data_IF_656634977725
#
_entry.id   IF_656634977725
#
_cell.length_a   1.000
_cell.length_b   1.000
_cell.length_c   1.000
_cell.angle_alpha   90.00
_cell.angle_beta   90.00
_cell.angle_gamma   90.00
#
_symmetry.space_group_name_H-M   'P 1'
#
loop_
_entity.id
_entity.type
_entity.pdbx_description
1 polymer ?
#
# COMPACT_ATOMS: atom_id res chain seq x y z
N UNK A 1 17.75 12.79 53.06
CA UNK A 1 17.30 14.14 52.19
C UNK A 1 18.35 14.34 51.05
N UNK A 2 19.45 14.45 51.77
CA UNK A 2 20.80 15.02 50.71
C UNK A 2 20.99 14.15 49.95
N UNK A 3 20.99 12.58 49.29
CA UNK A 3 21.12 11.66 48.62
C UNK A 3 20.11 11.50 47.74
N UNK A 4 18.79 11.49 48.05
CA UNK A 4 17.34 11.66 47.39
C UNK A 4 17.62 12.63 46.64
N UNK A 5 18.04 14.01 46.49
CA UNK A 5 18.21 15.28 46.03
C UNK A 5 19.48 15.02 45.25
N UNK A 6 20.35 14.10 45.39
CA UNK A 6 21.62 14.09 44.40
C UNK A 6 20.73 13.02 43.40
N UNK A 7 19.99 12.00 43.47
CA UNK A 7 20.24 11.03 42.91
C UNK A 7 18.90 11.57 41.53
N UNK A 8 17.54 12.28 41.69
CA UNK A 8 17.18 13.23 41.08
C UNK A 8 17.41 14.03 40.09
N UNK A 9 18.79 14.91 40.36
CA UNK A 9 19.54 15.62 39.87
C UNK A 9 20.44 15.42 38.61
N UNK A 10 21.01 13.85 38.82
CA UNK A 10 21.61 13.08 37.85
C UNK A 10 20.62 12.55 36.84
N UNK A 11 19.81 11.98 37.05
CA UNK A 11 18.65 11.61 36.43
C UNK A 11 18.23 12.16 35.58
N UNK A 12 17.68 13.93 35.90
CA UNK A 12 17.68 14.87 35.16
C UNK A 12 18.60 14.96 33.86
N UNK A 13 19.79 15.34 34.53
CA UNK A 13 20.96 15.32 33.28
C UNK A 13 20.93 14.65 32.16
N UNK A 14 20.88 12.94 32.81
CA UNK A 14 21.40 11.76 31.94
C UNK A 14 19.64 12.27 30.73
N UNK A 15 18.72 12.32 31.69
CA UNK A 15 17.24 12.61 29.95
C UNK A 15 17.74 13.45 29.44
N UNK A 16 18.71 14.89 30.08
CA UNK A 16 18.91 15.84 28.89
C UNK A 16 19.77 15.44 28.17
N UNK A 17 20.89 14.83 28.29
CA UNK A 17 21.55 13.71 27.68
C UNK A 17 20.70 13.84 26.26
N UNK A 18 20.41 12.53 26.96
CA UNK A 18 19.58 11.46 25.87
C UNK A 18 18.86 12.47 25.08
N UNK A 19 18.28 13.26 25.32
CA UNK A 19 16.99 14.11 24.54
C UNK A 19 17.48 14.86 23.67
N UNK A 20 18.79 15.52 23.73
CA UNK A 20 19.66 15.97 22.90
C UNK A 20 20.04 14.98 21.75
N UNK A 21 20.45 13.86 22.21
CA UNK A 21 20.60 12.52 20.99
C UNK A 21 19.70 11.94 20.52
N UNK A 22 18.63 11.81 20.90
CA UNK A 22 16.92 11.58 20.04
C UNK A 22 16.69 12.38 19.27
N UNK A 23 17.08 13.99 19.95
CA UNK A 23 16.46 14.91 18.45
C UNK A 23 17.28 14.64 17.21
N UNK A 24 18.78 14.43 17.09
CA UNK A 24 19.35 13.97 16.30
C UNK A 24 19.20 12.96 15.72
N UNK A 25 19.56 11.93 16.68
CA UNK A 25 18.96 10.37 15.70
C UNK A 25 18.34 9.47 16.88
N UNK A 26 17.02 9.41 16.71
CA UNK A 26 15.99 8.87 17.40
C UNK A 26 16.67 7.38 18.06
N UNK A 27 17.01 6.27 16.70
CA UNK A 27 17.35 5.21 16.99
C UNK A 27 18.31 5.35 17.75
N UNK A 28 18.83 5.81 18.42
CA UNK A 28 19.85 6.17 19.86
C UNK A 28 18.94 5.53 21.33
N UNK A 29 17.66 5.92 20.72
CA UNK A 29 16.12 5.34 21.87
C UNK A 29 17.00 4.10 22.65
N UNK A 30 17.56 3.20 21.75
CA UNK A 30 17.67 1.39 22.05
C UNK A 30 18.68 1.55 22.69
N UNK A 31 19.62 1.95 23.01
CA UNK A 31 20.89 2.44 24.25
C UNK A 31 20.03 3.53 25.46
N UNK A 32 19.06 3.68 25.68
CA UNK A 32 18.83 4.52 26.91
C UNK A 32 18.38 3.25 27.97
N UNK A 33 18.35 3.63 29.08
CA UNK A 33 18.28 3.12 30.35
C UNK A 33 16.47 2.50 30.07
N UNK A 34 16.25 1.39 30.52
CA UNK A 34 14.86 1.11 30.78
C UNK A 34 13.81 2.17 30.90
N UNK A 35 14.27 3.18 32.04
CA UNK A 35 13.53 4.08 32.74
C UNK A 35 13.44 4.96 31.55
N UNK A 36 14.35 5.80 30.84
CA UNK A 36 14.38 6.28 29.41
C UNK A 36 13.58 6.16 28.46
N UNK A 37 13.24 4.65 28.54
CA UNK A 37 12.60 4.17 27.39
C UNK A 37 10.89 4.19 27.78
N UNK A 38 10.71 4.01 29.34
CA UNK A 38 9.21 4.39 29.44
C UNK A 38 9.37 5.67 29.61
N UNK A 39 9.93 7.07 29.15
CA UNK A 39 9.75 8.09 29.48
C UNK A 39 9.46 8.71 28.15
N UNK A 40 7.57 9.14 28.45
CA UNK A 40 6.95 9.80 27.07
C UNK A 40 7.70 10.76 26.59
N UNK A 41 7.95 11.64 26.78
CA UNK A 41 9.01 12.78 26.45
C UNK A 41 10.49 12.29 25.67
N UNK A 42 10.78 11.33 25.95
CA UNK A 42 12.01 11.04 25.70
C UNK A 42 11.87 10.04 24.20
N UNK A 43 10.65 9.35 24.58
CA UNK A 43 10.20 8.41 23.75
C UNK A 43 9.50 9.31 22.64
N UNK A 44 8.76 9.71 22.63
CA UNK A 44 8.02 11.17 21.46
C UNK A 44 8.55 11.73 21.16
N UNK A 45 10.07 12.21 21.72
CA UNK A 45 10.96 13.18 20.71
C UNK A 45 11.54 11.99 19.92
N UNK A 46 11.76 10.59 20.69
CA UNK A 46 12.67 9.65 18.98
C UNK A 46 11.55 8.99 18.38
N UNK A 47 10.86 9.22 18.33
CA UNK A 47 9.55 8.75 17.38
C UNK A 47 9.33 9.45 16.56
N UNK A 48 9.16 10.84 16.65
CA UNK A 48 9.12 12.12 16.20
C UNK A 48 10.36 12.79 14.87
N UNK A 49 11.55 12.15 15.49
CA UNK A 49 12.49 11.62 14.48
C UNK A 49 12.69 10.87 13.93
N UNK A 50 12.49 9.34 14.43
CA UNK A 50 12.40 8.40 13.27
C UNK A 50 11.39 7.31 14.15
N UNK A 51 10.21 7.16 12.89
CA UNK A 51 9.17 6.38 13.81
C UNK A 51 9.55 4.86 14.03
N UNK A 52 10.60 4.25 13.50
CA UNK A 52 11.21 3.23 14.02
C UNK A 52 11.61 2.89 15.18
N UNK A 53 11.75 4.00 15.92
CA UNK A 53 12.31 4.13 17.29
C UNK A 53 11.34 3.71 18.43
N UNK A 54 9.75 3.71 17.83
CA UNK A 54 9.09 2.52 18.67
C UNK A 54 9.15 1.26 19.28
N UNK A 55 10.33 0.41 18.32
CA UNK A 55 10.55 -0.56 18.86
C UNK A 55 10.96 -0.72 20.36
N UNK A 56 12.17 -0.30 20.06
CA UNK A 56 13.05 0.49 21.68
C UNK A 56 12.41 0.84 22.83
N UNK A 57 10.93 1.45 22.57
CA UNK A 57 9.87 1.96 23.63
C UNK A 57 9.79 0.75 24.50
N UNK A 58 9.53 1.22 26.09
CA UNK A 58 8.43 0.11 26.98
C UNK A 58 6.95 -0.37 26.56
N UNK A 59 7.03 -1.54 26.61
CA UNK A 59 5.74 -2.03 26.09
C UNK A 59 4.45 -1.61 26.66
N UNK A 60 4.52 -0.74 27.50
CA UNK A 60 3.54 0.41 28.04
C UNK A 60 3.35 1.38 26.87
N UNK A 61 4.48 2.02 26.71
CA UNK A 61 4.34 3.03 25.53
C UNK A 61 4.14 2.53 24.33
N UNK A 62 4.61 1.17 23.70
CA UNK A 62 4.26 0.70 22.91
C UNK A 62 2.80 0.17 22.68
N UNK A 63 2.04 0.48 23.71
CA UNK A 63 0.61 0.40 23.54
C UNK A 63 -0.03 1.41 24.36
N UNK A 64 0.62 2.77 23.92
CA UNK A 64 -0.02 4.21 24.03
C UNK A 64 -0.33 4.29 22.70
N UNK A 65 -1.47 4.77 22.63
CA UNK A 65 -1.61 5.42 21.06
C UNK A 65 -1.33 6.62 20.71
N UNK A 66 -1.03 7.46 21.54
CA UNK A 66 -0.19 8.89 20.88
C UNK A 66 1.01 8.51 20.88
N UNK A 67 1.77 7.81 21.49
CA UNK A 67 3.17 7.50 20.98
C UNK A 67 3.55 6.80 19.40
N UNK A 68 1.92 5.67 19.66
CA UNK A 68 2.40 4.90 17.94
C UNK A 68 1.28 5.52 17.11
N UNK A 69 0.51 6.67 16.97
CA UNK A 69 0.06 7.89 16.13
C UNK A 69 0.93 8.57 15.83
N UNK A 70 2.06 8.88 16.78
CA UNK A 70 3.34 9.79 16.69
C UNK A 70 4.05 8.82 15.24
N UNK A 71 4.15 7.31 15.75
CA UNK A 71 5.58 6.78 15.35
C UNK A 71 4.73 6.63 13.88
N UNK A 72 3.49 5.62 13.44
CA UNK A 72 3.23 5.56 12.39
C UNK A 72 2.58 6.84 11.17
N UNK A 73 2.61 7.75 11.54
CA UNK A 73 2.33 8.85 10.89
C UNK A 73 4.02 9.16 10.21
N UNK A 74 5.08 8.81 10.93
CA UNK A 74 6.18 9.08 10.48
C UNK A 74 6.88 8.13 9.54
N UNK A 75 6.29 6.56 9.96
CA UNK A 75 6.70 5.43 9.20
C UNK A 75 5.69 4.67 9.23
N UNK A 76 5.06 4.22 8.50
CA UNK A 76 3.43 3.91 8.34
C UNK A 76 4.02 2.27 9.29
N UNK A 77 5.34 1.01 8.75
CA UNK A 77 5.48 -0.19 9.53
C UNK A 77 6.05 -0.17 10.66
N UNK A 78 6.05 0.95 11.34
CA UNK A 78 5.77 1.10 12.85
C UNK A 78 4.96 0.35 13.72
N UNK A 79 3.75 0.30 12.78
CA UNK A 79 2.88 -0.20 13.34
C UNK A 79 3.13 -1.56 13.42
N UNK A 80 4.04 -2.50 13.10
CA UNK A 80 4.84 -3.86 13.45
C UNK A 80 4.72 -3.87 14.92
N UNK A 81 5.49 -2.29 15.65
CA UNK A 81 5.89 -2.49 16.92
C UNK A 81 5.15 -1.95 17.73
N UNK A 82 3.83 -2.12 17.46
CA UNK A 82 2.89 -1.32 18.69
C UNK A 82 2.60 -2.59 18.82
N UNK A 83 1.58 -2.59 20.46
CA UNK A 83 1.07 -3.97 20.98
C UNK A 83 -0.13 -4.40 19.86
N UNK A 84 -0.77 -5.36 20.53
CA UNK A 84 -1.98 -6.39 19.71
C UNK A 84 -3.47 -5.31 19.52
N UNK A 85 -3.15 -4.81 20.71
CA UNK A 85 -4.41 -3.87 20.61
C UNK A 85 -4.28 -2.53 19.49
N UNK A 86 -3.26 -2.06 19.57
CA UNK A 86 -3.66 -0.92 18.58
C UNK A 86 -3.36 -1.20 17.13
N UNK A 87 -2.90 -2.61 16.82
CA UNK A 87 -3.06 -2.67 15.62
C UNK A 87 -3.78 -3.46 15.35
N UNK A 88 -5.11 -3.42 16.24
CA UNK A 88 -6.62 -3.63 15.90
C UNK A 88 -6.96 -2.48 15.97
N UNK A 89 -6.82 -1.24 16.45
CA UNK A 89 -7.34 -0.05 16.40
C UNK A 89 -7.94 0.48 15.29
N UNK A 90 -8.93 1.09 14.99
CA UNK A 90 -9.07 1.17 13.58
C UNK A 90 -8.63 2.78 13.14
N UNK A 91 -8.29 3.44 13.47
CA UNK A 91 -8.05 5.14 13.63
C UNK A 91 -6.23 4.71 13.35
N UNK A 92 -5.25 3.53 14.01
CA UNK A 92 -4.15 4.10 14.12
C UNK A 92 -3.63 2.96 13.08
N UNK A 93 -4.84 1.88 12.65
CA UNK A 93 -4.06 1.44 11.29
C UNK A 93 -4.47 1.66 10.09
N UNK A 94 -5.41 2.86 10.07
CA UNK A 94 -5.83 3.53 9.13
C UNK A 94 -4.67 4.76 8.80
N UNK A 95 -4.12 5.56 9.46
CA UNK A 95 -3.03 6.46 9.68
C UNK A 95 -1.77 5.78 9.43
N UNK A 96 -1.76 4.42 9.44
CA UNK A 96 -0.54 3.67 9.34
C UNK A 96 -0.34 3.30 7.54
N UNK A 97 -1.58 2.80 7.01
CA UNK A 97 -1.72 2.13 5.96
C UNK A 97 -2.04 3.90 4.76
N UNK A 98 -2.42 4.76 5.07
CA UNK A 98 -2.45 5.77 4.60
C UNK A 98 -0.66 6.10 4.43
N UNK A 99 0.04 6.22 4.89
CA UNK A 99 0.98 6.53 5.08
C UNK A 99 1.94 5.89 4.74
N UNK A 100 1.48 4.50 4.64
CA UNK A 100 2.42 2.76 3.84
C UNK A 100 1.47 2.22 3.80
N UNK A 101 0.84 1.62 1.87
CA UNK A 101 -0.17 0.81 2.32
C UNK A 101 0.18 -0.59 2.57
N UNK A 102 1.44 -0.96 2.53
CA UNK A 102 2.52 -1.83 2.67
C UNK A 102 2.20 -2.54 4.67
N UNK A 103 1.92 -1.14 5.29
CA UNK A 103 1.92 -1.80 6.54
C UNK A 103 0.56 -2.25 6.98
N UNK A 104 -0.46 -3.10 6.02
CA UNK A 104 -1.12 -3.34 5.85
C UNK A 104 -0.80 -5.03 6.64
N UNK A 105 0.20 -5.06 6.67
CA UNK A 105 0.55 -6.77 6.54
C UNK A 105 0.57 -7.11 8.36
N UNK A 106 0.77 -5.57 8.91
CA UNK A 106 1.39 -5.76 10.20
C UNK A 106 0.13 -5.15 11.07
N UNK A 107 -1.10 -4.78 10.67
CA UNK A 107 -3.01 -5.13 10.92
C UNK A 107 -3.07 -6.53 11.67
N UNK A 108 -3.58 -6.26 12.92
CA UNK A 108 -4.80 -7.21 13.32
C UNK A 108 -5.50 -8.32 12.23
N UNK A 109 -6.15 -9.35 12.56
CA UNK A 109 -7.60 -9.84 11.81
C UNK A 109 -8.36 -8.70 11.86
N UNK A 110 -8.80 -8.38 12.85
CA UNK A 110 -10.25 -7.05 12.24
C UNK A 110 -9.84 -6.80 11.47
N UNK A 111 -8.65 -5.59 11.13
CA UNK A 111 -8.54 -4.27 10.12
C UNK A 111 -8.27 -4.97 8.95
N UNK A 112 -7.29 -6.22 8.86
CA UNK A 112 -7.80 -6.83 7.93
C UNK A 112 -8.80 -7.50 7.22
N UNK A 113 -9.92 -7.76 8.04
CA UNK A 113 -11.23 -7.78 7.38
C UNK A 113 -12.01 -6.39 7.31
N UNK A 114 -11.35 -5.24 7.14
CA UNK A 114 -12.47 -3.91 7.36
C UNK A 114 -12.14 -3.61 6.06
N UNK A 115 -13.23 -3.16 5.21
CA UNK A 115 -13.27 -3.38 3.69
C UNK A 115 -13.06 -1.78 3.43
N UNK A 116 -12.90 -0.94 4.56
CA UNK A 116 -12.56 0.49 4.32
C UNK A 116 -10.93 0.61 4.65
N UNK A 117 -10.44 0.03 5.61
CA UNK A 117 -8.96 -0.01 5.59
C UNK A 117 -8.48 -0.75 4.72
N UNK A 118 -8.60 -1.82 4.56
CA UNK A 118 -8.01 -2.65 3.39
C UNK A 118 -7.94 -1.62 1.48
N UNK A 119 -9.56 -1.33 1.20
CA UNK A 119 -9.28 -0.21 0.05
C UNK A 119 -8.41 0.79 0.61
N UNK A 120 -8.20 1.24 1.66
CA UNK A 120 -7.11 2.60 1.86
C UNK A 120 -5.78 2.14 1.82
N UNK A 121 -5.17 0.79 2.11
CA UNK A 121 -4.31 0.18 1.67
C UNK A 121 -4.08 0.15 0.48
N UNK A 122 -4.83 -0.04 -0.23
CA UNK A 122 -4.42 -0.58 -1.86
C UNK A 122 -4.53 0.59 -2.41
N UNK A 123 -4.87 1.65 -2.21
CA UNK A 123 -4.80 3.23 -2.67
C UNK A 123 -3.34 4.35 -2.29
N UNK A 124 -2.47 3.61 -1.50
CA UNK A 124 -1.34 3.52 -1.00
C UNK A 124 -0.33 2.72 -1.22
N UNK A 125 -0.80 1.57 -2.33
CA UNK A 125 0.46 0.97 -2.67
C UNK A 125 0.43 -0.72 -1.94
N UNK A 126 -0.15 -0.80 -1.01
CA UNK A 126 -0.51 -2.18 -0.33
C UNK A 126 -1.19 -3.10 -1.38
N UNK A 127 -1.15 -4.69 -0.69
CA UNK A 127 -1.25 -5.56 -1.49
C UNK A 127 -2.56 -6.53 -0.95
N UNK A 128 -3.48 -6.67 -1.92
CA UNK A 128 -4.41 -7.37 -1.66
C UNK A 128 -4.20 -9.40 -0.87
N UNK A 129 -3.31 -9.66 -0.93
CA UNK A 129 -2.46 -11.08 -0.39
C UNK A 129 -2.98 -11.05 1.34
N UNK A 130 -2.46 -9.50 2.00
CA UNK A 130 -3.08 -9.21 3.45
C UNK A 130 -4.33 -9.25 4.10
N UNK A 131 -5.15 -8.54 2.65
CA UNK A 131 -7.08 -9.03 3.08
C UNK A 131 -7.42 -10.32 3.48
N UNK A 132 -8.21 -10.37 4.66
CA UNK A 132 -9.44 -11.41 4.90
C UNK A 132 -9.67 -12.23 4.23
N UNK A 133 -9.50 -13.50 4.39
CA UNK A 133 -10.35 -14.81 3.36
C UNK A 133 -11.58 -14.04 3.18
N UNK A 134 -12.58 -13.56 3.74
CA UNK A 134 -13.99 -13.17 3.66
C UNK A 134 -13.60 -12.10 2.30
N UNK A 135 -12.98 -11.08 2.63
CA UNK A 135 -13.07 -9.90 1.83
C UNK A 135 -12.43 -10.66 0.03
N UNK A 136 -11.53 -11.32 0.17
CA UNK A 136 -10.89 -12.21 -0.96
C UNK A 136 -11.99 -12.84 -1.84
N UNK A 137 -13.24 -13.58 -0.87
CA UNK A 137 -14.21 -13.62 -1.82
C UNK A 137 -15.53 -12.99 -2.05
N UNK A 138 -15.09 -11.54 -1.36
CA UNK A 138 -16.36 -10.94 -1.68
C UNK A 138 -15.88 -10.15 -2.58
N UNK A 139 -16.82 -10.26 -4.16
CA UNK A 139 -16.74 -10.14 -5.85
C UNK A 139 -17.38 -8.84 -5.69
N UNK A 140 -17.77 -7.71 -5.08
CA UNK A 140 -18.09 -6.82 -4.70
C UNK A 140 -17.35 -5.37 -4.65
N UNK A 141 -16.31 -6.33 -3.34
CA UNK A 141 -15.09 -5.54 -2.69
C UNK A 141 -14.35 -5.59 -3.93
N UNK A 142 -13.97 -6.68 -4.29
CA UNK A 142 -13.24 -6.88 -4.98
C UNK A 142 -13.23 -6.12 -6.76
N UNK A 143 -14.30 -6.46 -6.72
CA UNK A 143 -14.80 -5.06 -8.10
C UNK A 143 -14.23 -3.45 -7.94
N UNK A 144 -14.43 -3.20 -6.72
CA UNK A 144 -14.09 -1.59 -6.13
C UNK A 144 -12.40 -1.95 -5.84
N UNK A 145 -11.72 -3.15 -5.60
CA UNK A 145 -10.56 -2.76 -5.70
C UNK A 145 -9.85 -2.79 -7.38
N UNK A 146 -9.83 -3.44 -7.95
CA UNK A 146 -9.70 -3.34 -9.75
C UNK A 146 -9.65 -1.82 -9.89
N UNK A 147 -10.37 -0.98 -9.56
CA UNK A 147 -10.68 0.42 -9.85
C UNK A 147 -9.09 1.06 -9.79
N UNK A 148 -8.46 0.61 -8.34
CA UNK A 148 -7.29 1.34 -7.69
C UNK A 148 -5.82 0.31 -8.33
N UNK A 149 -6.11 -1.06 -7.79
CA UNK A 149 -5.10 -1.87 -8.08
C UNK A 149 -6.02 -3.31 -8.84
N UNK A 150 -4.72 -3.53 -10.46
CA UNK A 150 -5.49 -4.04 -11.76
C UNK A 150 -4.56 -5.74 -11.28
N UNK A 151 -3.91 -5.56 -10.34
CA UNK A 151 -2.76 -7.40 -10.12
C UNK A 151 -3.97 -7.50 -9.16
N UNK A 152 -4.52 -9.07 -9.66
CA UNK A 152 -5.32 -9.96 -9.52
C UNK A 152 -4.62 -11.77 -8.82
N UNK A 153 -3.73 -11.01 -8.99
CA UNK A 153 -2.67 -12.46 -9.06
C UNK A 153 -2.57 -12.68 -7.13
N UNK A 154 -3.67 -12.60 -6.57
CA UNK A 154 -3.65 -12.93 -5.13
C UNK A 154 -4.83 -13.54 -5.10
N UNK A 155 -6.10 -13.55 -6.08
CA UNK A 155 -7.25 -14.19 -5.49
C UNK A 155 -7.13 -15.15 -5.68
N UNK A 156 -8.15 -15.69 -4.78
CA UNK A 156 -8.72 -17.04 -4.67
C UNK A 156 -8.75 -17.80 -5.96
N UNK A 157 -8.31 -19.08 -6.04
CA UNK A 157 -8.58 -19.95 -7.60
C UNK A 157 -10.10 -19.58 -7.94
N UNK A 158 -11.03 -19.98 -7.21
CA UNK A 158 -12.89 -19.94 -7.48
C UNK A 158 -12.82 -18.98 -7.75
N UNK A 159 -12.43 -17.63 -7.11
CA UNK A 159 -12.56 -16.33 -7.81
C UNK A 159 -12.03 -16.25 -9.10
N UNK A 160 -10.86 -16.28 -9.54
CA UNK A 160 -10.23 -15.93 -10.58
C UNK A 160 -10.68 -16.92 -11.56
N UNK A 161 -11.04 -18.10 -11.50
CA UNK A 161 -11.98 -19.18 -12.54
C UNK A 161 -13.53 -18.97 -12.91
N UNK A 162 -13.85 -18.18 -11.96
CA UNK A 162 -15.19 -17.15 -11.84
C UNK A 162 -15.54 -16.73 -13.23
N UNK A 163 -15.70 -17.72 -14.05
CA UNK A 163 -16.38 -16.96 -15.66
C UNK A 163 -17.11 -15.31 -15.53
N UNK A 164 -18.14 -15.04 -14.83
CA UNK A 164 -19.08 -14.13 -14.16
C UNK A 164 -18.04 -12.70 -13.74
N UNK A 165 -17.82 -13.24 -12.85
CA UNK A 165 -16.68 -12.25 -12.32
C UNK A 165 -15.38 -11.46 -13.16
N UNK A 166 -14.62 -12.63 -14.02
CA UNK A 166 -14.24 -11.95 -14.97
C UNK A 166 -14.36 -11.00 -15.85
N UNK A 167 -15.70 -11.39 -16.58
CA UNK A 167 -16.31 -10.84 -17.58
C UNK A 167 -16.85 -8.93 -16.82
N UNK A 168 -16.94 -9.17 -15.49
CA UNK A 168 -17.38 -8.13 -14.51
C UNK A 168 -15.58 -7.25 -14.93
N UNK A 169 -14.73 -7.88 -14.38
CA UNK A 169 -13.65 -7.10 -14.56
C UNK A 169 -12.83 -6.48 -15.93
N UNK A 170 -13.01 -7.81 -17.23
CA UNK A 170 -13.08 -7.12 -18.81
C UNK A 170 -13.98 -5.75 -18.71
N UNK A 171 -15.35 -5.98 -18.48
CA UNK A 171 -16.22 -4.55 -18.81
C UNK A 171 -15.28 -3.62 -17.78
N UNK A 172 -15.20 -3.34 -17.02
CA UNK A 172 -14.48 -2.12 -16.05
C UNK A 172 -13.24 -1.95 -16.86
N UNK A 173 -12.23 -3.13 -17.39
CA UNK A 173 -11.37 -2.50 -18.11
C UNK A 173 -11.43 -1.77 -19.45
N UNK A 174 -12.22 -2.77 -19.90
CA UNK A 174 -12.73 -1.65 -21.13
C UNK A 174 -13.25 -0.61 -21.22
N UNK A 175 -14.17 -0.16 -20.81
CA UNK A 175 -13.78 1.34 -20.09
C UNK A 175 -13.24 2.53 -19.21
N UNK A 176 -11.80 1.63 -18.56
CA UNK A 176 -10.53 2.34 -18.31
C UNK A 176 -9.96 2.33 -19.68
N UNK A 177 -9.70 1.71 -20.72
CA UNK A 177 -8.95 1.19 -21.20
C UNK A 177 -9.34 2.51 -22.73
N UNK A 178 -11.28 2.66 -22.76
CA UNK A 178 -11.36 3.64 -23.66
C UNK A 178 -10.91 4.69 -23.64
N UNK A 179 -10.71 5.60 -22.38
CA UNK A 179 -10.53 6.48 -21.80
C UNK A 179 -8.76 6.77 -21.49
N UNK A 180 -7.99 5.83 -21.41
CA UNK A 180 -6.84 5.71 -21.54
C UNK A 180 -5.56 4.36 -22.14
N UNK A 181 -5.86 4.15 -23.47
CA UNK A 181 -5.11 3.10 -23.76
C UNK A 181 -4.09 2.49 -23.51
N UNK A 182 -3.17 3.44 -22.49
CA UNK A 182 -2.42 2.91 -21.63
C UNK A 182 -2.32 2.03 -20.24
N UNK A 183 -4.04 1.85 -20.16
CA UNK A 183 -4.51 1.73 -18.74
C UNK A 183 -4.56 0.03 -18.68
N UNK A 184 -4.45 -0.76 -19.94
CA UNK A 184 -4.06 -1.81 -20.41
C UNK A 184 -2.35 -2.46 -19.69
N UNK A 185 -1.60 -1.47 -20.13
CA UNK A 185 -0.27 -1.99 -19.58
C UNK A 185 0.33 -1.93 -18.16
N UNK A 186 -0.72 -1.56 -16.73
CA UNK A 186 -0.87 -1.78 -15.75
C UNK A 186 -1.74 -3.39 -15.23
N UNK A 187 -2.48 -3.62 -16.29
CA UNK A 187 -3.50 -4.77 -15.82
C UNK A 187 -2.30 -5.96 -15.57
N UNK A 188 -3.24 -7.53 -15.14
CA UNK A 188 -2.52 -8.56 -14.98
C UNK A 188 -2.24 -9.21 -16.45
N UNK A 189 -1.32 -9.91 -16.19
CA UNK A 189 -1.04 -10.45 -17.20
C UNK A 189 -1.74 -11.80 -18.17
N UNK A 190 -3.07 -11.82 -17.21
CA UNK A 190 -3.93 -12.30 -18.28
C UNK A 190 -5.01 -11.82 -18.96
N UNK A 191 -5.32 -9.94 -18.72
CA UNK A 191 -6.53 -9.12 -19.10
C UNK A 191 -5.06 -8.55 -20.10
N UNK A 192 -3.66 -8.55 -20.27
CA UNK A 192 -3.08 -7.95 -21.48
C UNK A 192 -2.63 -8.96 -22.03
N UNK A 193 -3.49 -10.28 -22.35
CA UNK A 193 -3.76 -10.90 -24.03
C UNK A 193 -5.16 -11.05 -24.13
N UNK A 194 -5.95 -10.41 -23.00
CA UNK A 194 -7.34 -10.64 -23.44
C UNK A 194 -7.55 -9.46 -25.22
N UNK A 195 -8.46 -10.43 -26.03
CA UNK A 195 -8.06 -10.10 -27.61
C UNK A 195 -8.99 -8.39 -27.19
N UNK A 196 -10.49 -8.60 -26.61
CA UNK A 196 -11.11 -7.39 -26.57
C UNK A 196 -10.17 -6.15 -25.78
N UNK A 197 -9.67 -6.79 -24.75
CA UNK A 197 -8.68 -5.31 -24.38
C UNK A 197 -7.64 -4.69 -25.31
N UNK A 198 -6.95 -5.39 -25.84
CA UNK A 198 -5.84 -5.44 -26.40
C UNK A 198 -6.45 -4.83 -27.67
N UNK A 199 -7.51 -5.11 -28.51
CA UNK A 199 -7.80 -4.72 -29.68
C UNK A 199 -8.38 -2.94 -29.10
N UNK A 200 -8.96 -3.03 -28.34
CA UNK A 200 -9.62 -1.56 -27.59
C UNK A 200 -8.62 -0.66 -27.38
N UNK A 201 -7.30 -1.05 -26.54
CA UNK A 201 -6.21 -0.39 -26.64
C UNK A 201 -5.38 0.60 -27.75
N UNK A 202 -5.67 -0.60 -28.73
CA UNK A 202 -4.69 -0.23 -29.75
C UNK A 202 -5.77 0.82 -30.56
N UNK A 203 -7.06 0.49 -30.56
CA UNK A 203 -7.84 1.73 -31.36
C UNK A 203 -7.34 3.23 -30.73
N UNK A 204 -7.24 3.45 -29.21
CA UNK A 204 -7.00 4.06 -28.30
C UNK A 204 -5.75 4.42 -28.62
N UNK A 205 -4.40 4.14 -29.56
CA UNK A 205 -3.30 3.92 -29.42
C UNK A 205 -2.27 3.89 -28.00
N UNK A 206 -2.76 3.00 -27.46
CA UNK A 206 -2.09 2.35 -26.05
C UNK A 206 -1.30 1.13 -26.68
N UNK A 207 -0.55 1.37 -25.45
CA UNK A 207 0.58 -0.04 -25.55
C UNK A 207 0.16 -1.41 -25.69
N UNK A 208 0.63 -2.06 -26.62
CA UNK A 208 0.56 -3.96 -26.81
C UNK A 208 1.28 -4.56 -26.68
N UNK A 209 1.31 -5.44 -25.96
CA UNK A 209 2.51 -6.18 -25.32
C UNK A 209 3.68 -7.19 -26.43
N UNK A 210 2.70 -7.85 -27.30
CA UNK A 210 2.46 -8.89 -28.12
C UNK A 210 2.63 -8.60 -30.07
N UNK A 211 3.76 -8.26 -30.59
CA UNK A 211 3.78 -7.91 -32.31
C UNK A 211 3.30 -9.40 -32.46
N UNK A 212 1.62 -9.13 -33.75
CA UNK A 212 1.49 -9.72 -34.68
C UNK A 212 1.51 -9.01 -36.07
N UNK A 213 1.10 -9.59 -37.44
CA UNK A 213 0.63 -8.94 -38.10
C UNK A 213 -1.32 -8.16 -38.10
N UNK A 214 -1.68 -8.76 -38.08
CA UNK A 214 -3.14 -8.86 -37.64
C UNK A 214 -3.12 -7.49 -36.88
N UNK A 215 -2.26 -7.71 -35.62
CA UNK A 215 -1.93 -6.03 -34.53
C UNK A 215 -1.30 -4.76 -35.27
N UNK A 216 -0.51 -5.17 -36.28
CA UNK A 216 0.23 -4.14 -36.89
C UNK A 216 -0.85 -3.94 -38.11
N UNK A 217 -1.56 -4.35 -38.96
CA UNK A 217 -2.75 -3.93 -39.57
C UNK A 217 -3.91 -3.44 -39.00
N UNK A 218 -4.24 -3.80 -37.94
CA UNK A 218 -5.11 -3.46 -37.42
C UNK A 218 -4.51 -2.22 -36.77
N UNK A 219 -3.06 -1.80 -36.10
CA UNK A 219 -2.68 -0.36 -35.79
C UNK A 219 -2.90 0.31 -37.10
N UNK A 220 -2.59 0.24 -38.24
CA UNK A 220 -2.09 0.98 -39.37
C UNK A 220 -3.78 1.79 -39.55
N UNK A 221 -4.64 0.84 -39.60
CA UNK A 221 -5.84 0.86 -40.39
C UNK A 221 -6.68 1.96 -39.21
N UNK A 222 -6.52 1.84 -38.00
CA UNK A 222 -7.16 2.61 -37.07
C UNK A 222 -6.38 3.72 -36.56
N UNK A 223 -5.32 3.74 -36.40
CA UNK A 223 -4.32 4.88 -35.42
C UNK A 223 -3.58 5.87 -36.77
N UNK A 224 -3.53 5.23 -38.13
CA UNK A 224 -2.90 6.00 -39.01
C UNK A 224 -3.63 6.01 -40.56
N UNK A 225 -5.06 5.42 -40.28
CA UNK A 225 -5.98 5.37 -41.84
C UNK A 225 -5.49 6.15 -42.72
N UNK A 226 -5.12 7.55 -42.28
CA UNK A 226 -5.11 8.68 -43.13
C UNK A 226 -3.17 9.17 -44.01
N UNK A 227 -2.65 8.18 -43.10
CA UNK A 227 -0.88 8.09 -43.68
C UNK A 227 -0.74 6.92 -44.69
N UNK A 228 -1.89 5.90 -44.19
CA UNK A 228 -1.52 4.45 -44.98
C UNK A 228 -2.00 4.37 -46.32
N UNK A 229 -2.40 5.33 -47.23
CA UNK A 229 -3.07 5.41 -48.58
C UNK A 229 -1.57 5.28 -49.34
N UNK A 230 -0.66 4.57 -49.68
CA UNK A 230 0.52 3.69 -50.20
C UNK A 230 0.05 2.55 -50.87
N UNK A 231 -0.78 2.92 -52.23
CA UNK A 231 -0.96 2.17 -53.27
C UNK A 231 -1.40 0.61 -53.57
N UNK A 232 -2.82 0.51 -53.25
CA UNK A 232 -3.49 0.10 -53.95
C UNK A 232 -3.08 0.30 -55.58
N UNK A 233 -2.43 -0.74 -56.34
CA UNK A 233 -2.29 -0.94 -57.24
C UNK A 233 -2.92 -2.39 -57.36
N UNK A 234 -5.00 -2.01 -58.44
CA UNK A 234 -4.77 -2.89 -58.83
C UNK A 234 -4.15 -3.94 -59.94
N UNK A 235 -4.07 -4.73 -59.76
CA UNK A 235 -3.41 -5.90 -61.00
C UNK A 235 -4.45 -6.71 -61.43
N UNK A 236 -5.32 -6.58 -62.71
CA UNK A 236 -6.09 -7.48 -63.60
C UNK A 236 -5.81 -8.86 -63.28
#
# INVERSE_FOLDING_TARGET
MVYHCIGIDEMKREKEIVLNAVRQYGYVLQFASDELKNDEDVVLTAVRQDGGALDSASEELKNDKEVVLTAVRKVGNALRYSSNELRNDREVVLEAVRQDGHALQYAGDMMKGDQEVVLEAIKHGGHLKYASRDLLHDKQFLLQVVEYDVNLNHLPEEISNDKEFLLQVIKLMLEAVKNNGFALYYASKELQKDRELVMEALKCNGYVFEYSDELYQARMHYCYHDVYLGNAVEHH
#
